data_IF_109336091620
#
_entry.id   IF_109336091620
#
_cell.length_a   1.000
_cell.length_b   1.000
_cell.length_c   1.000
_cell.angle_alpha   90.00
_cell.angle_beta   90.00
_cell.angle_gamma   90.00
#
_symmetry.space_group_name_H-M   'P 1'
#
loop_
_entity.id
_entity.type
_entity.pdbx_description
1 polymer ?
#
# COMPACT_ATOMS: atom_id res chain seq x y z
N UNK A 1 3.47 -29.73 25.97
CA UNK A 1 3.19 -30.61 24.78
C UNK A 1 3.13 -29.35 23.58
N UNK A 2 4.40 -29.39 23.34
CA UNK A 2 4.32 -28.52 21.33
C UNK A 2 3.97 -29.49 21.16
N UNK A 3 2.94 -29.33 19.91
CA UNK A 3 2.23 -29.68 18.60
C UNK A 3 2.83 -29.56 17.56
N UNK A 4 3.83 -30.51 16.83
CA UNK A 4 4.60 -29.97 15.70
C UNK A 4 3.54 -29.39 14.39
N UNK A 5 3.58 -28.22 14.43
CA UNK A 5 3.44 -27.29 13.57
C UNK A 5 3.84 -28.12 11.81
N UNK A 6 2.78 -28.99 11.77
CA UNK A 6 2.95 -29.50 9.89
C UNK A 6 2.08 -28.73 9.35
N UNK A 7 2.53 -28.42 8.30
CA UNK A 7 1.74 -27.85 6.60
C UNK A 7 0.33 -27.75 7.19
N UNK A 8 -0.44 -26.78 7.51
CA UNK A 8 -1.62 -26.07 7.93
C UNK A 8 -2.27 -26.09 6.20
N UNK A 9 -2.89 -27.40 6.18
CA UNK A 9 -3.50 -27.02 4.50
C UNK A 9 -4.50 -26.23 4.30
N UNK A 10 -4.79 -25.60 3.41
CA UNK A 10 -5.09 -24.49 2.87
C UNK A 10 -6.57 -24.21 3.11
N UNK A 11 -7.00 -23.45 3.05
CA UNK A 11 -8.29 -22.97 3.64
C UNK A 11 -9.09 -23.53 2.67
N UNK A 12 -9.48 -24.28 1.25
CA UNK A 12 -9.84 -25.41 0.37
C UNK A 12 -9.67 -26.73 1.09
N UNK A 13 -8.59 -27.36 1.26
CA UNK A 13 -8.61 -28.20 1.65
C UNK A 13 -9.26 -28.46 2.66
N UNK A 14 -9.25 -27.62 3.53
CA UNK A 14 -9.98 -27.55 4.96
C UNK A 14 -11.17 -27.52 4.74
N UNK A 15 -12.33 -26.91 3.91
CA UNK A 15 -13.78 -27.09 3.16
C UNK A 15 -13.75 -25.88 4.09
N UNK A 16 -13.15 -24.70 4.26
CA UNK A 16 -13.79 -23.79 5.01
C UNK A 16 -14.23 -22.70 3.42
N UNK A 17 -13.79 -22.43 2.46
CA UNK A 17 -14.13 -22.25 1.11
C UNK A 17 -14.47 -23.66 0.24
N UNK A 18 -15.36 -23.12 -0.63
CA UNK A 18 -15.34 -24.71 -1.59
C UNK A 18 -14.36 -23.93 -3.10
N UNK A 19 -13.82 -24.62 -4.01
CA UNK A 19 -13.46 -23.83 -5.00
C UNK A 19 -14.30 -22.67 -5.96
N UNK A 20 -15.34 -23.40 -6.18
CA UNK A 20 -16.65 -22.14 -6.56
C UNK A 20 -16.65 -20.99 -5.97
N UNK A 21 -16.99 -20.70 -4.54
CA UNK A 21 -17.06 -19.87 -4.05
C UNK A 21 -15.26 -18.90 -3.67
N UNK A 22 -13.77 -19.70 -3.90
CA UNK A 22 -12.85 -19.24 -4.30
C UNK A 22 -12.91 -18.50 -5.46
N UNK A 23 -13.56 -18.93 -6.63
CA UNK A 23 -13.31 -18.40 -8.06
C UNK A 23 -14.58 -17.03 -7.81
N UNK A 24 -15.89 -17.03 -7.36
CA UNK A 24 -16.36 -16.01 -7.41
C UNK A 24 -15.98 -15.23 -6.22
N UNK A 25 -14.87 -15.27 -5.37
CA UNK A 25 -14.18 -14.34 -4.70
C UNK A 25 -12.97 -13.37 -5.35
N UNK A 26 -12.27 -14.47 -5.89
CA UNK A 26 -11.44 -14.17 -7.12
C UNK A 26 -11.75 -12.79 -7.91
N UNK A 27 -12.62 -13.36 -8.79
CA UNK A 27 -13.77 -12.53 -9.60
C UNK A 27 -14.13 -11.06 -9.32
N UNK A 28 -14.33 -11.24 -7.61
CA UNK A 28 -15.31 -10.00 -7.06
C UNK A 28 -13.94 -9.28 -6.55
N UNK A 29 -12.67 -9.49 -6.15
CA UNK A 29 -11.78 -8.53 -6.14
C UNK A 29 -11.26 -8.02 -7.41
N UNK A 30 -11.08 -8.85 -8.97
CA UNK A 30 -10.95 -8.48 -9.94
C UNK A 30 -11.68 -7.37 -10.56
N UNK A 31 -12.72 -7.45 -10.00
CA UNK A 31 -14.17 -6.40 -11.03
C UNK A 31 -14.47 -5.57 -10.20
N UNK A 32 -14.65 -5.86 -9.31
CA UNK A 32 -15.23 -5.09 -8.06
C UNK A 32 -14.43 -4.03 -6.77
N UNK A 33 -13.25 -4.89 -6.53
CA UNK A 33 -12.18 -3.92 -5.82
C UNK A 33 -11.32 -3.23 -6.52
N UNK A 34 -10.64 -3.97 -7.43
CA UNK A 34 -9.29 -3.26 -8.19
C UNK A 34 -9.71 -2.07 -8.95
N UNK A 35 -10.97 -1.46 -8.92
CA UNK A 35 -11.38 -0.25 -9.57
C UNK A 35 -11.10 1.03 -8.61
N UNK A 36 -11.26 0.37 -7.32
CA UNK A 36 -10.83 1.15 -6.17
C UNK A 36 -9.67 1.90 -5.80
N UNK A 37 -9.07 0.86 -5.74
CA UNK A 37 -7.56 1.31 -5.36
C UNK A 37 -6.56 -0.07 -6.33
N UNK A 38 -6.19 -0.11 -7.22
CA UNK A 38 -5.53 -1.30 -8.27
C UNK A 38 -3.71 -1.28 -7.77
N UNK A 39 -3.75 -1.88 -6.47
CA UNK A 39 -1.98 -2.47 -6.13
C UNK A 39 -1.61 -3.13 -6.55
N UNK A 40 -2.45 -4.17 -6.02
CA UNK A 40 -1.99 -5.70 -6.56
C UNK A 40 -2.83 -6.28 -7.91
N UNK A 41 -2.53 -6.26 -8.95
CA UNK A 41 -3.29 -6.46 -9.98
C UNK A 41 -2.96 -8.00 -10.50
N UNK A 42 -3.75 -8.50 -11.10
CA UNK A 42 -3.10 -9.94 -11.65
C UNK A 42 -3.36 -10.05 -13.02
N UNK A 43 -3.14 -11.07 -14.08
CA UNK A 43 -3.26 -11.26 -15.35
C UNK A 43 -5.02 -11.50 -15.61
N UNK A 44 -5.18 -11.16 -16.47
CA UNK A 44 -6.88 -11.41 -16.70
C UNK A 44 -7.11 -13.05 -17.07
N UNK A 45 -6.47 -13.65 -17.21
CA UNK A 45 -6.39 -14.92 -17.55
C UNK A 45 -5.97 -16.11 -16.21
N UNK A 46 -5.40 -15.11 -15.28
CA UNK A 46 -4.73 -16.34 -14.25
C UNK A 46 -6.06 -16.43 -13.77
N UNK A 47 -6.28 -18.14 -13.42
CA UNK A 47 -7.34 -18.74 -12.60
C UNK A 47 -7.41 -18.39 -11.12
N UNK A 48 -8.20 -19.02 -10.25
CA UNK A 48 -8.00 -19.07 -8.53
C UNK A 48 -7.33 -20.16 -8.41
N UNK A 49 -7.70 -21.48 -8.93
CA UNK A 49 -6.40 -22.38 -8.97
C UNK A 49 -4.87 -21.98 -9.01
N UNK A 50 -4.47 -21.37 -10.35
CA UNK A 50 -2.95 -20.93 -10.38
C UNK A 50 -2.87 -19.62 -9.29
N UNK A 51 -3.56 -18.70 -8.48
CA UNK A 51 -3.18 -18.28 -7.82
C UNK A 51 -2.96 -18.90 -6.55
N UNK A 52 -3.79 -19.71 -6.12
CA UNK A 52 -3.61 -20.61 -5.07
C UNK A 52 -2.15 -21.72 -5.04
N UNK A 53 -2.22 -22.33 -6.49
CA UNK A 53 -0.60 -23.04 -6.09
C UNK A 53 0.40 -22.08 -6.43
N UNK A 54 0.63 -20.79 -7.12
CA UNK A 54 1.51 -19.98 -7.27
C UNK A 54 1.63 -18.96 -6.38
N UNK A 55 0.72 -18.67 -6.00
CA UNK A 55 1.05 -17.67 -4.85
C UNK A 55 0.02 -17.64 -3.69
N UNK A 56 0.01 -18.52 -2.82
CA UNK A 56 -1.02 -19.35 -1.65
C UNK A 56 -0.87 -17.80 -0.61
N UNK A 57 0.09 -16.81 -0.38
CA UNK A 57 -0.07 -16.19 -0.02
C UNK A 57 -1.48 -15.04 0.28
N UNK A 58 -0.86 -14.82 -1.18
CA UNK A 58 -2.00 -13.61 -1.39
C UNK A 58 -3.20 -14.57 -2.32
N UNK A 59 -3.27 -15.67 -2.37
CA UNK A 59 -4.77 -16.32 -2.71
C UNK A 59 -4.97 -16.19 -1.15
N UNK A 60 -4.65 -16.07 0.20
CA UNK A 60 -5.29 -15.93 1.28
C UNK A 60 -6.01 -14.41 1.42
N UNK A 61 -4.98 -13.67 0.93
CA UNK A 61 -4.95 -12.27 1.16
C UNK A 61 -6.60 -11.63 0.63
N UNK A 62 -6.48 -12.50 -0.71
CA UNK A 62 -7.56 -12.31 -1.81
C UNK A 62 -8.96 -12.43 -1.00
N UNK A 63 -9.14 -14.05 -0.74
CA UNK A 63 -10.25 -14.99 -0.53
C UNK A 63 -10.64 -13.85 1.70
N UNK A 64 -9.72 -13.73 1.81
CA UNK A 64 -10.15 -12.91 3.24
C UNK A 64 -10.55 -11.19 2.70
N UNK A 65 -10.05 -10.53 1.72
CA UNK A 65 -10.57 -9.56 1.52
C UNK A 65 -11.87 -9.33 0.84
N UNK A 66 -11.68 -10.32 -0.51
CA UNK A 66 -13.43 -10.64 -1.08
C UNK A 66 -14.10 -10.73 -0.09
N UNK A 67 -13.80 -11.79 0.62
CA UNK A 67 -15.71 -12.07 1.63
C UNK A 67 -16.26 -10.91 2.48
N UNK A 68 -16.03 -10.10 2.21
CA UNK A 68 -16.61 -9.08 2.81
C UNK A 68 -17.95 -8.95 2.91
N UNK A 69 -18.60 -9.37 2.24
CA UNK A 69 -20.46 -9.73 1.98
C UNK A 69 -20.78 -10.53 3.32
N UNK A 70 -19.74 -11.50 3.53
CA UNK A 70 -19.67 -12.83 4.57
C UNK A 70 -18.90 -13.05 5.89
N UNK A 71 -19.82 -12.06 6.38
CA UNK A 71 -19.09 -11.66 7.80
C UNK A 71 -18.50 -13.02 8.73
N UNK A 72 -18.95 -13.99 8.58
CA UNK A 72 -18.95 -15.06 9.72
C UNK A 72 -17.81 -15.93 8.56
N UNK A 73 -17.60 -15.84 7.51
CA UNK A 73 -16.21 -16.28 6.85
C UNK A 73 -14.81 -15.58 7.12
N UNK A 74 -15.26 -14.13 6.49
CA UNK A 74 -14.31 -12.89 6.52
C UNK A 74 -13.82 -13.07 7.84
N UNK A 75 -14.70 -12.75 9.24
CA UNK A 75 -13.93 -13.21 10.27
C UNK A 75 -12.65 -14.40 10.38
N UNK A 76 -13.26 -15.39 9.96
CA UNK A 76 -11.93 -16.36 10.45
C UNK A 76 -11.15 -16.58 9.21
N UNK A 77 -10.80 -16.11 8.04
CA UNK A 77 -10.44 -15.90 7.05
C UNK A 77 -9.02 -14.50 7.48
N UNK A 78 -9.67 -13.66 7.83
CA UNK A 78 -8.86 -12.79 8.25
C UNK A 78 -8.04 -13.07 9.66
N UNK A 79 -8.88 -13.79 10.52
CA UNK A 79 -7.90 -14.29 11.81
C UNK A 79 -6.52 -15.17 10.90
N UNK A 80 -7.25 -16.13 10.24
CA UNK A 80 -5.89 -16.64 9.27
C UNK A 80 -5.21 -16.03 8.46
N UNK A 81 -5.38 -14.68 7.93
CA UNK A 81 -4.61 -13.85 7.64
C UNK A 81 -3.07 -13.69 8.52
N UNK A 82 -3.76 -13.63 10.03
CA UNK A 82 -3.12 -12.50 10.75
C UNK A 82 -2.08 -13.59 11.37
N UNK A 83 -2.57 -14.75 11.64
CA UNK A 83 -1.86 -15.96 11.96
C UNK A 83 -0.47 -16.47 11.06
N UNK A 84 -0.83 -15.91 9.70
CA UNK A 84 0.15 -16.47 8.44
C UNK A 84 0.80 -15.39 8.90
N UNK A 85 0.48 -13.98 8.99
CA UNK A 85 1.80 -13.09 8.96
C UNK A 85 2.61 -13.14 10.04
N UNK A 86 1.65 -13.43 11.34
CA UNK A 86 2.56 -13.28 12.79
C UNK A 86 3.69 -14.68 12.12
N UNK A 87 3.47 -15.57 11.64
CA UNK A 87 3.75 -17.10 11.50
C UNK A 87 5.21 -16.38 10.71
N UNK A 88 5.36 -15.95 9.20
CA UNK A 88 5.73 -16.09 8.10
C UNK A 88 6.79 -14.94 8.56
N UNK A 89 6.03 -13.44 9.06
CA UNK A 89 6.50 -12.52 9.23
C UNK A 89 7.52 -12.26 10.17
N UNK A 90 7.11 -12.72 11.42
CA UNK A 90 7.99 -12.22 12.81
C UNK A 90 8.14 -13.67 12.97
N UNK A 91 7.72 -14.79 13.26
CA UNK A 91 8.24 -16.34 13.68
C UNK A 91 9.65 -16.56 12.75
N UNK A 92 8.89 -16.67 11.49
CA UNK A 92 10.16 -17.05 10.45
C UNK A 92 11.33 -15.83 9.77
N UNK A 93 11.03 -14.99 9.97
CA UNK A 93 11.39 -13.63 9.15
C UNK A 93 11.35 -13.85 7.52
N UNK A 94 10.43 -14.51 6.98
CA UNK A 94 10.37 -14.76 5.62
C UNK A 94 9.89 -13.13 5.00
N UNK A 95 11.20 -12.77 3.89
CA UNK A 95 10.95 -11.94 3.07
C UNK A 95 11.04 -12.04 1.79
N UNK A 96 9.39 -11.47 1.01
CA UNK A 96 9.14 -11.92 -0.75
C UNK A 96 8.32 -10.65 -0.80
N UNK A 97 8.27 -10.43 -2.22
CA UNK A 97 7.57 -9.53 -2.81
C UNK A 97 5.93 -10.14 -2.65
N UNK A 98 5.49 -11.29 -2.63
CA UNK A 98 4.15 -11.57 -2.20
C UNK A 98 3.83 -11.43 -1.21
N UNK A 99 4.41 -11.77 0.28
CA UNK A 99 4.17 -11.38 1.23
C UNK A 99 4.05 -9.75 1.33
N UNK A 100 4.95 -8.78 0.79
CA UNK A 100 4.52 -7.60 0.85
C UNK A 100 3.00 -6.92 0.65
N UNK A 101 2.69 -8.00 -1.41
CA UNK A 101 1.65 -7.53 -1.82
C UNK A 101 0.25 -7.86 -0.85
N UNK A 102 0.33 -8.83 0.38
CA UNK A 102 -0.25 -9.73 0.73
C UNK A 102 -0.84 -8.80 1.44
N UNK A 103 -0.07 -8.42 2.62
CA UNK A 103 0.14 -7.00 2.92
C UNK A 103 -0.52 -5.95 2.68
N UNK A 104 -0.21 -5.51 1.54
CA UNK A 104 -0.85 -4.19 1.03
C UNK A 104 -2.78 -4.73 0.86
N UNK A 105 -2.96 -5.50 0.76
CA UNK A 105 -4.34 -6.38 0.31
C UNK A 105 -4.96 -6.25 2.09
N UNK A 106 -4.22 -6.57 2.54
CA UNK A 106 -5.10 -6.83 3.85
C UNK A 106 -4.87 -5.43 4.45
N UNK A 107 -4.42 -4.28 4.13
CA UNK A 107 -4.25 -2.98 4.75
C UNK A 107 -5.93 -1.91 3.74
N UNK A 108 -5.48 -2.00 2.87
CA UNK A 108 -6.49 -1.67 1.82
C UNK A 108 -7.75 -1.92 1.89
N UNK A 109 -7.64 -3.52 2.01
CA UNK A 109 -9.17 -4.01 2.27
C UNK A 109 -9.41 -4.35 4.27
N UNK A 110 -8.87 -3.50 5.12
CA UNK A 110 -8.49 -3.28 6.59
C UNK A 110 -10.40 -4.12 6.80
N UNK A 111 -9.85 -4.87 7.83
CA UNK A 111 -11.24 -5.32 8.41
C UNK A 111 -10.93 -4.71 9.94
N UNK A 112 -11.38 -3.84 10.70
CA UNK A 112 -11.09 -3.34 12.17
C UNK A 112 -11.44 -4.07 12.46
N UNK A 113 -10.75 -4.01 14.20
CA UNK A 113 -10.97 -4.99 15.14
C UNK A 113 -12.25 -4.58 16.30
N UNK A 114 -12.64 -5.56 16.95
CA UNK A 114 -13.81 -4.66 17.69
C UNK A 114 -13.18 -3.55 19.07
N UNK A 115 -11.84 -3.12 19.23
CA UNK A 115 -10.80 -2.68 20.07
C UNK A 115 -10.45 -1.70 19.57
N UNK A 116 -10.47 -0.52 19.75
CA UNK A 116 -9.15 0.50 18.63
C UNK A 116 -7.67 -0.05 18.93
N UNK A 117 -7.45 0.02 20.29
CA UNK A 117 -6.17 -0.71 20.85
C UNK A 117 -5.50 -1.87 20.23
N UNK A 118 -6.51 -2.45 19.51
CA UNK A 118 -5.99 -4.02 18.73
C UNK A 118 -5.86 -3.46 17.37
N UNK A 119 -5.73 -1.65 16.61
CA UNK A 119 -5.64 -1.45 15.70
C UNK A 119 -4.11 -1.66 15.28
N UNK A 120 -4.00 -2.36 13.54
CA UNK A 120 -2.63 -2.41 13.56
C UNK A 120 -2.60 -2.59 12.25
N UNK A 121 -3.27 -1.92 11.22
CA UNK A 121 -3.20 -0.79 10.39
C UNK A 121 -1.55 -0.47 10.02
N UNK A 122 -1.18 0.19 11.06
CA UNK A 122 0.08 1.40 10.50
C UNK A 122 1.23 0.39 11.06
N UNK A 123 1.06 -0.92 11.85
CA UNK A 123 2.08 -2.15 12.06
C UNK A 123 2.69 -2.68 10.41
N UNK A 124 1.24 -2.64 10.23
CA UNK A 124 1.01 -3.58 8.99
C UNK A 124 1.73 -3.00 7.53
N UNK A 125 1.33 -1.74 7.43
CA UNK A 125 2.35 -0.05 6.29
C UNK A 125 3.42 -0.58 6.68
N UNK A 126 3.86 -0.57 7.70
CA UNK A 126 5.52 -0.26 8.00
C UNK A 126 5.99 -1.27 7.77
N UNK A 127 5.56 -2.98 8.04
CA UNK A 127 5.75 -3.93 7.52
C UNK A 127 6.04 -4.20 6.33
N UNK A 128 5.15 -3.85 5.50
CA UNK A 128 5.88 -4.05 4.68
C UNK A 128 6.10 -2.99 3.65
N UNK A 129 6.52 -1.69 4.45
CA UNK A 129 7.49 -1.01 3.68
C UNK A 129 8.97 -1.02 3.97
N UNK A 130 9.29 -1.93 5.13
CA UNK A 130 10.56 -2.13 5.93
C UNK A 130 11.27 -3.77 4.83
N UNK A 131 10.14 -4.51 4.66
CA UNK A 131 10.12 -5.72 3.96
C UNK A 131 10.84 -4.84 2.55
N UNK A 132 10.23 -4.49 1.72
CA UNK A 132 10.35 -4.18 0.45
C UNK A 132 11.40 -3.41 0.89
N UNK A 133 11.97 -2.60 1.39
CA UNK A 133 13.78 -1.84 1.92
C UNK A 133 14.54 -2.95 1.73
N UNK A 134 14.25 -4.60 2.75
CA UNK A 134 14.69 -4.94 2.91
C UNK A 134 15.34 -5.92 1.83
N UNK A 135 14.02 -6.54 1.17
CA UNK A 135 14.43 -7.08 -0.62
C UNK A 135 14.93 -6.16 -1.62
N UNK A 136 15.53 -4.99 -0.99
CA UNK A 136 15.54 -3.50 -1.85
C UNK A 136 14.76 -3.37 -2.81
N UNK A 137 13.51 -2.96 -2.87
CA UNK A 137 13.13 -2.30 -3.62
C UNK A 137 13.31 -0.46 -3.60
N UNK A 138 12.69 -0.27 -4.34
CA UNK A 138 13.11 1.64 -4.71
C UNK A 138 14.43 2.09 -4.95
N UNK A 139 14.83 1.08 -5.40
CA UNK A 139 16.19 1.39 -6.17
C UNK A 139 16.47 0.89 -7.77
N UNK A 140 17.01 1.11 -8.51
CA UNK A 140 17.42 0.55 -9.95
C UNK A 140 18.23 0.30 -9.73
N UNK A 141 19.33 -0.29 -9.04
CA UNK A 141 20.65 -0.90 -8.85
C UNK A 141 21.07 -1.14 -7.44
N UNK A 142 21.74 -2.15 -7.27
CA UNK A 142 22.41 -2.75 -6.32
C UNK A 142 22.97 -1.83 -5.24
N UNK A 143 23.11 -1.50 -4.32
CA UNK A 143 24.17 -0.85 -3.90
C UNK A 143 25.80 -1.11 -4.33
N UNK A 144 26.50 0.00 -4.82
CA UNK A 144 28.01 -0.33 -5.03
C UNK A 144 28.93 -1.47 -4.50
N UNK A 145 28.99 -2.46 -4.90
CA UNK A 145 29.91 -2.99 -4.30
C UNK A 145 31.11 -2.20 -3.49
N UNK A 146 30.91 -2.38 -1.72
CA UNK A 146 31.74 -1.97 -0.99
C UNK A 146 31.32 -0.66 0.01
N UNK A 147 29.53 -0.91 -0.46
CA UNK A 147 29.06 -0.40 1.07
C UNK A 147 27.85 -1.28 1.34
N UNK A 148 27.97 -1.70 2.57
CA UNK A 148 26.99 -2.14 3.50
C UNK A 148 27.07 -3.77 3.81
N UNK A 149 28.13 -4.33 4.90
CA UNK A 149 27.73 -5.76 5.43
C UNK A 149 26.34 -6.23 5.84
N UNK A 150 25.18 -5.38 5.18
CA UNK A 150 23.94 -5.53 6.19
C UNK A 150 22.82 -5.56 5.27
N UNK A 151 23.52 -5.47 3.68
CA UNK A 151 22.48 -5.38 2.27
C UNK A 151 22.46 -6.82 1.81
N UNK A 152 20.84 -7.34 2.41
CA UNK A 152 20.38 -8.51 2.47
C UNK A 152 20.73 -8.93 1.09
N UNK A 153 20.43 -7.93 -0.16
CA UNK A 153 20.89 -8.06 -1.70
C UNK A 153 21.97 -8.17 -1.99
N UNK A 154 22.87 -8.94 -1.24
CA UNK A 154 24.47 -9.59 -1.57
C UNK A 154 24.33 -10.29 -0.88
N UNK A 155 23.88 -10.71 -0.15
CA UNK A 155 24.46 -11.95 1.18
C UNK A 155 24.31 -13.41 0.40
N UNK A 156 25.43 -14.15 0.97
CA UNK A 156 26.02 -15.42 0.04
C UNK A 156 24.39 -16.84 0.68
N UNK A 157 24.20 -16.48 2.11
CA UNK A 157 23.29 -17.42 2.47
C UNK A 157 21.36 -17.00 2.10
N UNK A 158 21.35 -16.86 1.06
CA UNK A 158 20.07 -16.52 0.45
C UNK A 158 18.97 -17.68 0.08
N UNK A 159 17.99 -17.91 0.72
CA UNK A 159 16.98 -18.71 0.15
C UNK A 159 16.53 -18.46 -1.52
N UNK A 160 16.07 -17.65 -1.82
CA UNK A 160 15.65 -17.11 -2.90
C UNK A 160 16.15 -15.69 -3.97
N UNK A 161 16.54 -16.20 -5.09
CA UNK A 161 16.83 -14.72 -5.90
C UNK A 161 15.74 -13.76 -5.70
N UNK A 162 16.64 -12.56 -5.41
CA UNK A 162 15.70 -11.04 -5.45
C UNK A 162 14.88 -10.75 -6.60
N UNK A 163 13.32 -10.31 -6.52
CA UNK A 163 13.11 -9.66 -7.18
C UNK A 163 13.39 -8.52 -8.19
N UNK A 164 13.67 -8.13 -9.62
CA UNK A 164 14.11 -6.89 -10.66
C UNK A 164 13.12 -5.72 -9.68
N UNK A 165 14.18 -4.88 -8.88
CA UNK A 165 13.55 -3.52 -8.55
C UNK A 165 12.65 -2.80 -9.69
N UNK A 166 12.90 -2.96 -10.99
CA UNK A 166 12.58 -2.32 -12.36
C UNK A 166 11.25 -3.11 -12.77
N UNK A 167 11.16 -4.16 -12.52
CA UNK A 167 9.64 -4.44 -12.83
C UNK A 167 8.74 -4.18 -12.79
N UNK A 168 7.56 -4.02 -13.50
CA UNK A 168 6.52 -2.95 -13.19
C UNK A 168 5.73 -3.96 -12.08
N UNK A 169 5.78 -5.02 -11.64
CA UNK A 169 5.30 -5.56 -10.68
C UNK A 169 5.88 -4.67 -9.01
N UNK A 170 7.37 -4.32 -9.47
CA UNK A 170 8.05 -4.33 -8.42
C UNK A 170 7.35 -2.44 -8.15
N UNK A 171 8.06 -2.18 -9.38
CA UNK A 171 7.43 -0.36 -9.54
C UNK A 171 5.90 -0.49 -8.86
N UNK A 172 4.65 -1.14 -8.86
CA UNK A 172 3.85 -0.94 -8.42
C UNK A 172 3.63 -1.21 -7.15
N UNK A 173 4.26 -2.50 -6.54
CA UNK A 173 4.29 -2.79 -5.17
C UNK A 173 5.15 -1.36 -4.55
N UNK A 174 6.22 -0.72 -4.71
CA UNK A 174 6.68 0.13 -4.26
C UNK A 174 6.32 1.22 -4.12
N UNK A 175 5.69 1.74 -5.19
CA UNK A 175 4.44 3.18 -5.01
C UNK A 175 3.52 2.87 -4.13
N UNK A 176 2.60 1.66 -4.32
CA UNK A 176 2.05 1.24 -3.30
C UNK A 176 2.44 1.41 -1.64
N UNK A 177 3.64 0.60 -1.35
CA UNK A 177 4.25 1.25 -0.01
C UNK A 177 4.43 2.57 0.57
N UNK A 178 4.90 3.04 -0.65
CA UNK A 178 4.25 5.04 -0.68
C UNK A 178 3.28 5.60 -0.40
N UNK A 179 2.72 4.80 -1.09
CA UNK A 179 1.07 5.25 -0.74
C UNK A 179 0.65 5.15 0.69
N UNK A 180 0.73 4.11 0.83
CA UNK A 180 0.22 4.06 2.33
C UNK A 180 1.00 4.76 3.54
N UNK A 181 2.05 4.32 3.62
CA UNK A 181 3.01 4.68 4.68
C UNK A 181 2.57 6.63 4.28
N UNK A 182 2.35 7.69 3.38
CA UNK A 182 1.98 8.73 3.65
C UNK A 182 0.23 8.96 3.45
N UNK A 183 -0.52 7.84 3.03
CA UNK A 183 -1.74 7.95 3.74
C UNK A 183 -1.81 7.84 5.37
N UNK A 184 -0.89 6.93 5.61
CA UNK A 184 -1.05 6.99 7.27
C UNK A 184 -0.33 8.08 7.93
N UNK A 185 0.78 8.41 7.51
CA UNK A 185 1.51 9.61 7.90
C UNK A 185 0.63 10.82 7.87
N UNK A 186 -0.01 11.21 7.23
CA UNK A 186 -0.95 12.10 6.85
C UNK A 186 -2.61 11.90 7.79
N UNK A 187 -2.75 10.37 8.27
CA UNK A 187 -4.16 10.57 9.29
C UNK A 187 -3.28 10.73 9.99
N UNK A 188 -2.31 10.37 10.73
CA UNK A 188 -2.26 10.05 12.06
C UNK A 188 -1.07 11.27 12.49
N UNK A 189 -0.72 12.23 11.78
CA UNK A 189 0.15 12.95 11.92
C UNK A 189 1.52 12.57 12.80
N UNK A 190 1.93 11.41 12.03
CA UNK A 190 3.25 10.76 11.77
C UNK A 190 4.14 11.02 10.70
N UNK A 191 5.58 11.34 11.06
CA UNK A 191 7.01 11.00 10.22
C UNK A 191 6.31 10.12 9.24
N UNK A 192 6.22 10.53 8.06
CA UNK A 192 6.79 9.15 6.91
C UNK A 192 7.69 8.50 6.67
N UNK A 193 7.81 7.37 7.06
CA UNK A 193 9.03 6.37 6.35
C UNK A 193 9.50 6.31 5.45
N UNK A 194 8.44 6.49 4.40
CA UNK A 194 9.08 6.34 2.81
C UNK A 194 9.15 7.78 2.04
N UNK A 195 9.97 8.55 1.48
CA UNK A 195 10.28 9.67 0.74
C UNK A 195 10.31 9.29 -0.34
N UNK A 196 9.08 10.42 -0.72
CA UNK A 196 9.29 10.82 -2.47
C UNK A 196 10.74 10.06 -2.90
N UNK A 197 11.09 9.60 -4.09
CA UNK A 197 12.32 9.64 -4.61
C UNK A 197 12.31 10.01 -6.31
N UNK A 198 13.55 10.43 -7.00
CA UNK A 198 13.57 10.18 -8.44
C UNK A 198 13.44 8.68 -9.22
N UNK A 199 13.41 7.91 -8.61
CA UNK A 199 13.22 6.78 -8.74
C UNK A 199 11.95 6.25 -8.82
N UNK A 200 10.60 6.73 -7.79
CA UNK A 200 9.52 6.96 -7.73
C UNK A 200 8.39 7.88 -9.35
N UNK A 201 9.28 8.62 -9.38
CA UNK A 201 8.84 9.35 -10.33
C UNK A 201 9.33 9.05 -11.82
N UNK A 202 10.31 8.01 -12.21
CA UNK A 202 9.95 7.17 -13.01
C UNK A 202 9.47 6.13 -13.01
N UNK A 203 9.12 5.21 -11.97
CA UNK A 203 8.26 4.23 -11.80
C UNK A 203 7.17 4.84 -11.93
N UNK A 204 6.40 5.53 -11.55
CA UNK A 204 5.13 6.39 -12.05
C UNK A 204 5.00 6.36 -13.32
N UNK A 205 6.09 7.04 -14.04
CA UNK A 205 6.22 7.47 -15.38
C UNK A 205 6.16 5.76 -16.65
N UNK A 206 6.78 4.69 -15.76
CA UNK A 206 7.06 3.58 -16.62
C UNK A 206 5.68 2.92 -16.06
N UNK A 207 4.61 3.12 -15.46
CA UNK A 207 3.24 2.54 -14.95
C UNK A 207 2.43 3.27 -15.41
N UNK A 208 2.64 4.34 -16.61
CA UNK A 208 1.77 5.06 -17.33
C UNK A 208 2.09 4.87 -18.58
N UNK A 209 3.48 4.28 -18.91
CA UNK A 209 3.86 4.79 -20.78
C UNK A 209 3.81 3.18 -21.29
N UNK A 210 4.46 2.55 -19.84
CA UNK A 210 5.13 0.97 -20.65
C UNK A 210 4.05 0.03 -21.49
N UNK A 211 3.85 -0.51 -22.43
CA UNK A 211 2.93 -1.54 -23.10
C UNK A 211 2.54 -2.99 -22.36
N UNK A 212 3.21 -2.72 -21.50
CA UNK A 212 3.42 -4.35 -20.45
C UNK A 212 2.64 -3.54 -19.63
N UNK A 213 2.67 -2.48 -18.90
CA UNK A 213 1.41 -1.99 -18.19
C UNK A 213 -0.04 -2.40 -17.75
N UNK A 214 -0.38 -2.68 -16.68
CA UNK A 214 -1.83 -3.02 -16.95
C UNK A 214 -2.86 -1.57 -16.75
N UNK A 215 -3.85 -1.73 -17.65
CA UNK A 215 -4.61 -0.98 -18.01
C UNK A 215 -4.92 0.16 -16.35
N UNK A 216 -5.12 -0.30 -15.72
CA UNK A 216 -5.88 0.21 -14.22
C UNK A 216 -4.48 1.26 -13.57
N UNK A 217 -3.15 1.08 -14.03
CA UNK A 217 -1.93 1.21 -13.75
C UNK A 217 -2.21 3.05 -13.83
N UNK A 218 -2.60 3.51 -14.63
CA UNK A 218 -3.10 4.44 -15.06
C UNK A 218 -3.66 5.60 -14.11
N UNK A 219 -4.89 4.89 -13.68
CA UNK A 219 -5.88 5.18 -12.69
C UNK A 219 -4.84 5.24 -11.18
N UNK A 220 -4.04 3.71 -10.90
CA UNK A 220 -3.46 3.87 -9.86
C UNK A 220 -2.50 5.06 -9.95
N UNK A 221 -1.48 5.61 -10.96
CA UNK A 221 -1.22 6.67 -10.83
C UNK A 221 -1.22 8.21 -10.27
N UNK A 222 -3.03 8.44 -10.65
CA UNK A 222 -3.37 9.83 -10.24
C UNK A 222 -3.35 9.27 -8.33
N UNK A 223 -4.10 8.43 -8.11
CA UNK A 223 -4.04 7.64 -6.64
C UNK A 223 -2.55 8.40 -5.61
N UNK A 224 -1.97 7.41 -6.49
CA UNK A 224 -0.29 7.67 -6.21
C UNK A 224 0.59 8.85 -5.78
N UNK A 225 -0.21 10.00 -6.88
CA UNK A 225 0.06 11.23 -6.91
C UNK A 225 -0.40 12.28 -6.02
N UNK A 226 -1.93 11.82 -5.42
CA UNK A 226 -2.51 12.55 -3.94
C UNK A 226 -1.79 12.64 -3.23
N UNK A 227 -0.61 10.94 -3.18
CA UNK A 227 -0.61 10.93 -1.61
C UNK A 227 1.03 11.30 -1.46
N UNK A 228 1.50 11.75 -2.80
CA UNK A 228 2.76 12.45 -2.54
C UNK A 228 2.56 13.53 -3.09
N UNK A 229 1.53 14.77 -3.04
CA UNK A 229 1.30 15.72 -2.66
C UNK A 229 0.93 15.90 -0.87
N UNK A 230 0.10 14.87 -0.38
CA UNK A 230 0.59 14.57 1.22
C UNK A 230 1.50 14.96 1.37
N UNK A 231 2.38 14.65 1.52
CA UNK A 231 3.80 14.41 1.73
C UNK A 231 4.33 15.71 1.65
N UNK A 232 4.19 16.03 0.40
CA UNK A 232 4.67 17.76 0.16
C UNK A 232 3.96 19.13 0.94
N UNK A 233 2.64 18.22 1.05
CA UNK A 233 1.81 19.58 2.07
C UNK A 233 2.76 19.02 3.63
N UNK A 234 2.77 17.79 4.06
CA UNK A 234 2.66 17.49 5.85
C UNK A 234 4.52 17.97 5.73
N UNK A 235 5.21 18.23 4.41
CA UNK A 235 6.71 18.65 4.98
C UNK A 235 6.75 20.40 4.73
N UNK A 236 6.05 21.12 3.94
CA UNK A 236 5.90 22.06 3.50
C UNK A 236 5.08 22.98 4.99
N UNK A 237 4.51 22.25 5.33
CA UNK A 237 3.06 23.12 6.44
C UNK A 237 3.62 22.20 7.66
N UNK A 238 4.64 21.58 8.42
CA UNK A 238 5.29 20.75 9.17
C UNK A 238 4.20 20.25 10.15
N UNK A 239 3.37 19.40 9.28
CA UNK A 239 2.15 19.20 9.68
C UNK A 239 2.42 17.56 10.93
N UNK A 240 3.52 17.02 10.62
CA UNK A 240 3.59 15.89 11.39
C UNK A 240 4.44 16.34 12.68
N UNK A 241 5.13 17.32 13.24
CA UNK A 241 5.63 18.20 13.80
C UNK A 241 4.68 18.78 14.95
N UNK A 242 3.86 18.27 16.31
CA UNK A 242 3.17 19.12 17.34
C UNK A 242 3.86 19.97 17.76
N UNK A 243 4.76 20.23 17.84
CA UNK A 243 6.03 21.11 18.58
C UNK A 243 5.86 22.72 17.86
N UNK A 244 5.73 22.51 16.48
CA UNK A 244 6.25 23.50 15.16
C UNK A 244 4.29 23.89 14.92
N UNK A 245 4.10 25.15 15.66
CA UNK A 245 3.07 26.18 15.57
C UNK A 245 3.32 26.79 14.07
N UNK A 246 2.43 26.71 13.02
CA UNK A 246 2.34 27.11 11.71
C UNK A 246 1.35 28.01 11.87
N UNK A 247 2.08 29.68 11.60
CA UNK A 247 0.81 30.60 11.73
C UNK A 247 0.58 30.61 10.07
N UNK A 248 -0.73 30.64 9.53
CA UNK A 248 -1.59 30.44 8.64
C UNK A 248 -1.23 32.14 8.04
N UNK A 249 -1.59 32.83 8.98
CA UNK A 249 -1.45 34.54 8.40
C UNK A 249 0.17 34.65 8.18
N UNK A 250 0.52 34.00 8.17
CA UNK A 250 2.24 34.81 8.09
C UNK A 250 2.64 34.01 6.26
N UNK A 251 3.33 35.67 5.22
CA UNK A 251 3.21 35.57 4.41
C UNK A 251 3.85 34.58 3.72
N UNK A 252 4.69 33.67 4.26
CA UNK A 252 4.95 32.39 3.74
C UNK A 252 4.32 31.24 3.35
N UNK A 253 3.58 30.94 4.85
CA UNK A 253 2.33 30.16 4.82
C UNK A 253 1.81 30.29 3.60
N UNK A 254 0.70 31.81 3.74
CA UNK A 254 -0.18 31.55 2.66
C UNK A 254 0.81 31.69 1.12
N UNK A 255 1.57 32.47 0.69
CA UNK A 255 2.65 31.85 -0.47
C UNK A 255 2.69 30.41 -0.40
N UNK A 256 3.15 29.56 0.21
CA UNK A 256 2.65 28.12 0.11
C UNK A 256 1.72 27.46 -0.31
N UNK A 257 0.57 28.10 0.75
CA UNK A 257 -0.58 27.39 0.31
C UNK A 257 -1.22 27.58 -0.97
N UNK A 258 -0.95 28.78 -0.71
CA UNK A 258 -1.30 29.24 -2.70
C UNK A 258 -0.97 28.42 -4.07
N UNK A 259 0.86 27.89 -3.64
CA UNK A 259 1.27 27.63 -4.34
C UNK A 259 1.03 25.39 -4.55
N UNK A 260 0.85 25.15 -3.60
CA UNK A 260 -0.09 23.81 -3.20
C UNK A 260 -1.55 24.09 -4.13
N UNK A 261 -2.56 24.55 -3.51
CA UNK A 261 -3.71 24.95 -4.36
C UNK A 261 -3.46 24.73 -5.51
N UNK A 262 -2.77 25.56 -6.49
CA UNK A 262 -2.29 25.76 -7.89
C UNK A 262 -1.83 24.43 -8.31
N UNK A 263 -1.29 23.95 -7.47
CA UNK A 263 -0.56 22.38 -8.01
C UNK A 263 -1.47 21.19 -8.13
N UNK A 264 -2.62 21.50 -6.89
CA UNK A 264 -3.49 20.02 -6.63
C UNK A 264 -4.71 20.78 -8.03
N UNK A 265 -5.42 22.06 -8.17
CA UNK A 265 -6.41 22.25 -9.25
C UNK A 265 -5.33 21.73 -10.73
N UNK A 266 -4.26 22.11 -11.13
CA UNK A 266 -3.61 21.45 -12.03
C UNK A 266 -3.60 19.94 -12.23
N UNK A 267 -3.23 19.56 -10.97
CA UNK A 267 -3.22 18.00 -11.26
C UNK A 267 -4.54 17.12 -11.77
N UNK A 268 -5.55 18.08 -10.98
CA UNK A 268 -7.10 17.81 -11.16
C UNK A 268 -7.51 18.00 -12.77
N UNK A 269 -6.82 19.17 -13.47
CA UNK A 269 -7.75 19.19 -14.66
C UNK A 269 -6.93 18.23 -15.50
N UNK A 270 -5.43 17.35 -15.18
CA UNK A 270 -5.03 16.72 -16.26
C UNK A 270 -5.62 15.38 -16.30
N UNK A 271 -6.53 14.76 -15.16
CA UNK A 271 -6.94 13.35 -14.89
C UNK A 271 -8.25 13.64 -15.86
N UNK A 272 -8.30 12.73 -16.83
CA UNK A 272 -9.45 11.95 -17.77
C UNK A 272 -10.13 11.92 -17.25
N UNK A 273 -11.88 12.59 -17.85
CA UNK A 273 -13.53 12.94 -16.86
C UNK A 273 -13.75 11.17 -16.71
N UNK A 274 -13.17 10.27 -17.50
CA UNK A 274 -13.60 8.96 -17.42
C UNK A 274 -12.86 7.92 -15.92
N UNK A 275 -11.28 8.46 -15.94
CA UNK A 275 -10.62 8.41 -14.42
C UNK A 275 -11.41 9.28 -13.40
N UNK A 276 -11.72 10.07 -13.46
CA UNK A 276 -12.47 10.94 -12.34
C UNK A 276 -13.51 9.79 -11.46
N UNK A 277 -13.22 9.01 -10.60
CA UNK A 277 -14.01 7.83 -9.81
C UNK A 277 -13.93 8.81 -8.54
N UNK A 278 -15.45 7.83 -7.81
CA UNK A 278 -15.21 8.51 -6.29
C UNK A 278 -14.31 8.75 -5.52
N UNK A 279 -13.31 7.76 -5.38
CA UNK A 279 -12.26 7.43 -4.85
C UNK A 279 -11.40 8.30 -5.13
N UNK A 280 -11.06 8.64 -6.14
CA UNK A 280 -9.93 9.89 -6.57
C UNK A 280 -10.82 11.44 -6.38
N UNK A 281 -12.04 11.12 -6.43
CA UNK A 281 -12.41 12.62 -6.05
C UNK A 281 -12.31 12.76 -4.75
N UNK A 282 -12.63 11.67 -4.01
CA UNK A 282 -12.89 11.47 -2.42
C UNK A 282 -11.25 12.13 -1.55
N UNK A 283 -10.33 11.27 -2.69
CA UNK A 283 -8.73 11.57 -2.29
C UNK A 283 -8.16 12.85 -2.20
N UNK A 284 -9.01 13.75 -3.53
CA UNK A 284 -8.72 14.99 -3.82
C UNK A 284 -9.42 16.35 -2.48
N UNK A 285 -10.97 15.81 -2.22
CA UNK A 285 -11.47 16.55 -1.13
C UNK A 285 -10.25 16.35 -0.03
N UNK A 286 -10.23 15.40 0.43
CA UNK A 286 -9.44 14.73 1.37
C UNK A 286 -8.28 15.58 1.65
N UNK A 287 -7.28 15.41 0.44
CA UNK A 287 -5.88 16.79 0.43
C UNK A 287 -6.23 17.90 0.38
N UNK A 288 -7.41 18.73 -0.02
CA UNK A 288 -8.14 20.02 0.00
C UNK A 288 -8.25 20.47 2.06
N UNK A 289 -8.99 19.75 2.44
CA UNK A 289 -9.45 19.26 3.84
C UNK A 289 -7.91 19.44 4.94
N UNK A 290 -6.96 18.63 4.12
CA UNK A 290 -5.93 18.46 5.02
C UNK A 290 -4.73 19.77 4.51
N UNK A 291 -4.33 20.38 3.40
CA UNK A 291 -4.08 21.45 3.07
C UNK A 291 -4.38 22.83 3.91
N UNK A 292 -6.21 23.04 3.99
CA UNK A 292 -6.19 23.98 5.11
C UNK A 292 -6.79 23.58 6.65
N UNK A 293 -6.55 22.59 6.88
CA UNK A 293 -5.97 21.98 8.51
C UNK A 293 -6.11 22.75 9.57
N UNK A 294 -4.78 23.62 8.62
CA UNK A 294 -4.02 24.71 9.79
C UNK A 294 -5.09 26.08 10.25
N UNK A 295 -6.07 26.38 9.39
CA UNK A 295 -7.18 27.14 10.01
C UNK A 295 -8.48 26.80 11.07
N UNK A 296 -8.27 25.16 11.51
CA UNK A 296 -9.13 25.04 12.47
C UNK A 296 -8.21 25.13 13.40
N UNK A 297 -6.91 25.29 13.49
CA UNK A 297 -6.14 25.13 14.70
C UNK A 297 -6.09 27.16 14.80
N UNK A 298 -6.24 27.88 14.24
CA UNK A 298 -5.72 29.01 14.55
C UNK A 298 -6.81 30.23 15.91
N UNK A 299 -7.99 29.57 16.22
CA UNK A 299 -8.77 29.90 17.18
C UNK A 299 -8.20 29.23 18.71
N UNK A 300 -6.95 28.54 18.87
CA UNK A 300 -6.96 27.87 19.86
C UNK A 300 -6.01 28.59 20.83
N UNK A 301 -5.54 29.87 20.18
CA UNK A 301 -4.26 30.72 21.05
C UNK A 301 -4.75 31.79 21.28
N UNK A 302 -6.45 32.59 21.61
CA UNK A 302 -7.16 33.29 22.30
C UNK A 302 -6.72 33.27 23.85
#
# INVERSE_FOLDING_TARGET
PMARRGNRTDIIDRGLVSLETAAELFQRYKEHMLKHLPAVVFPPAMSVMELRRSKPYLFLAVMAAASSETHGLQRVLQRELMELFAEKIVIVGEKNLELIQALHIAVIWYWPPEHFEELKFYQLVHMSAVMALDIGLGKKSAPKRGMTGFSWREHPFRRHPQPDPTSLECRRTWLTCHFLAANTAMSLHRPNLIRWSPFMTESLDMLRTSPDAYPTDKYLSHLIWTHRMAEDIGVQLSMDDPDTAVNIMDARTQYTLRGLERDLDKNIATVPKEMMQPTLKMSFSILNLYMHELALHSDNTA
#
